data_IF_979225525413
#
_entry.id   IF_979225525413
#
_cell.length_a   1.000
_cell.length_b   1.000
_cell.length_c   1.000
_cell.angle_alpha   90.00
_cell.angle_beta   90.00
_cell.angle_gamma   90.00
#
_symmetry.space_group_name_H-M   'P 1'
#
loop_
_entity.id
_entity.type
_entity.pdbx_description
1 polymer ?
#
# COMPACT_ATOMS: atom_id res chain seq x y z
N UNK A 1 10.40 -41.20 -28.58
CA UNK A 1 9.48 -40.94 -29.85
C UNK A 1 8.78 -39.49 -29.01
N UNK A 2 8.77 -38.56 -29.73
CA UNK A 2 8.50 -37.19 -28.78
C UNK A 2 6.26 -37.95 -30.00
N UNK A 3 5.38 -37.89 -28.90
CA UNK A 3 3.67 -37.62 -29.31
C UNK A 3 3.79 -36.32 -29.82
N UNK A 4 2.55 -36.44 -31.30
CA UNK A 4 2.26 -35.63 -32.28
C UNK A 4 1.44 -34.74 -31.11
N UNK A 5 1.33 -34.72 -30.16
CA UNK A 5 0.99 -33.37 -28.83
C UNK A 5 1.57 -32.34 -28.59
N UNK A 6 2.95 -32.46 -28.61
CA UNK A 6 3.79 -31.83 -27.56
C UNK A 6 3.96 -32.42 -26.49
N UNK A 7 4.00 -33.23 -26.10
CA UNK A 7 3.40 -33.72 -24.46
C UNK A 7 3.64 -35.22 -24.49
N UNK A 8 4.50 -35.95 -23.65
CA UNK A 8 5.23 -37.26 -23.15
C UNK A 8 4.03 -37.94 -21.63
N UNK A 9 3.61 -39.04 -22.18
CA UNK A 9 3.28 -40.07 -21.07
C UNK A 9 4.44 -40.03 -19.75
N UNK A 10 4.04 -40.03 -19.07
CA UNK A 10 5.50 -40.13 -17.57
C UNK A 10 4.78 -40.88 -16.74
N UNK A 11 5.26 -41.65 -15.83
CA UNK A 11 4.88 -43.02 -14.92
C UNK A 11 4.75 -41.45 -13.74
N UNK A 12 3.59 -41.42 -13.20
CA UNK A 12 3.08 -40.70 -11.83
C UNK A 12 4.58 -41.17 -10.80
N UNK A 13 5.33 -42.72 -10.68
CA UNK A 13 6.06 -43.05 -9.73
C UNK A 13 7.73 -42.03 -10.13
N UNK A 14 6.85 -41.81 -11.46
CA UNK A 14 8.61 -40.64 -11.55
C UNK A 14 8.36 -39.68 -11.74
N UNK A 15 7.19 -38.54 -11.11
CA UNK A 15 6.71 -37.44 -10.87
C UNK A 15 6.92 -37.35 -9.51
N UNK A 16 7.81 -35.89 -8.88
CA UNK A 16 7.81 -35.36 -7.65
C UNK A 16 7.28 -34.15 -7.42
N UNK A 17 6.57 -33.78 -6.57
CA UNK A 17 6.15 -32.69 -6.17
C UNK A 17 7.55 -31.75 -5.86
N UNK A 18 7.03 -30.51 -6.20
CA UNK A 18 7.99 -29.13 -6.03
C UNK A 18 8.10 -29.20 -4.81
N UNK A 19 9.11 -28.73 -3.90
CA UNK A 19 9.19 -28.32 -2.71
C UNK A 19 9.31 -26.92 -2.15
N UNK A 20 9.37 -26.21 -3.11
CA UNK A 20 8.99 -24.60 -3.09
C UNK A 20 7.96 -24.08 -3.55
N UNK A 21 6.66 -25.03 -3.99
CA UNK A 21 5.22 -24.67 -4.04
C UNK A 21 4.90 -23.06 -3.25
N UNK A 22 4.69 -22.45 -3.89
CA UNK A 22 3.88 -21.56 -3.15
C UNK A 22 2.54 -21.45 -2.82
N UNK A 23 1.56 -22.78 -3.25
CA UNK A 23 0.62 -22.54 -2.53
C UNK A 23 0.51 -23.95 -1.30
N UNK A 24 0.30 -23.63 -0.64
CA UNK A 24 0.77 -24.81 0.56
C UNK A 24 -1.00 -25.20 1.36
N UNK A 25 -1.82 -24.73 0.76
CA UNK A 25 -3.04 -24.78 1.00
C UNK A 25 -3.93 -25.34 -0.06
N UNK A 26 -4.49 -26.66 0.07
CA UNK A 26 -5.21 -26.79 -1.19
C UNK A 26 -6.94 -26.76 -0.95
N UNK A 27 -7.84 -26.56 -1.53
CA UNK A 27 -9.13 -26.34 -1.63
C UNK A 27 -9.82 -27.30 -0.39
N UNK A 28 -9.70 -27.00 1.06
CA UNK A 28 -10.57 -27.13 1.82
C UNK A 28 -12.13 -26.80 2.23
N UNK A 29 -12.49 -26.62 0.68
CA UNK A 29 -13.95 -26.29 0.70
C UNK A 29 -15.21 -27.08 0.28
N UNK A 30 -15.47 -28.10 0.86
CA UNK A 30 -16.95 -29.16 0.33
C UNK A 30 -17.85 -28.41 -0.69
N UNK A 31 -18.27 -28.95 -1.21
CA UNK A 31 -19.86 -28.47 -1.82
C UNK A 31 -20.97 -28.77 -0.73
N UNK A 32 -21.99 -28.70 -1.44
CA UNK A 32 -23.17 -29.36 -1.23
C UNK A 32 -23.51 -30.97 -0.63
N UNK A 33 -22.75 -31.66 -1.51
CA UNK A 33 -22.42 -32.79 -1.50
C UNK A 33 -21.54 -33.58 -0.58
N UNK A 34 -20.51 -32.80 -0.24
CA UNK A 34 -20.00 -32.98 1.26
C UNK A 34 -17.98 -33.26 0.39
N UNK A 35 -17.84 -33.19 -0.70
CA UNK A 35 -16.75 -33.46 -1.31
C UNK A 35 -15.54 -32.13 -1.84
N UNK A 36 -14.38 -32.70 -1.13
CA UNK A 36 -13.85 -31.51 -1.42
C UNK A 36 -13.17 -31.02 -3.11
N UNK A 37 -13.11 -30.15 -3.33
CA UNK A 37 -12.33 -29.77 -4.50
C UNK A 37 -11.42 -30.58 -5.35
N UNK A 38 -10.69 -31.15 -4.51
CA UNK A 38 -9.66 -31.78 -5.24
C UNK A 38 -10.38 -33.32 -5.31
N UNK A 39 -11.35 -33.96 -5.12
CA UNK A 39 -12.43 -35.16 -5.09
C UNK A 39 -13.04 -34.89 -6.49
N UNK A 40 -13.88 -34.04 -6.37
CA UNK A 40 -14.09 -33.39 -8.07
C UNK A 40 -13.23 -33.31 -9.44
N UNK A 41 -12.49 -33.00 -8.91
CA UNK A 41 -11.17 -32.75 -9.91
C UNK A 41 -10.83 -34.27 -9.98
N UNK A 42 -10.34 -34.74 -9.20
CA UNK A 42 -10.54 -36.57 -9.38
C UNK A 42 -11.21 -37.56 -10.04
N UNK A 43 -12.60 -37.06 -9.87
CA UNK A 43 -13.80 -37.59 -10.58
C UNK A 43 -13.67 -37.29 -12.46
N UNK A 44 -13.46 -36.18 -12.44
CA UNK A 44 -13.42 -35.44 -13.97
C UNK A 44 -12.46 -36.05 -14.53
N UNK A 45 -11.16 -36.09 -13.51
CA UNK A 45 -9.80 -36.67 -14.45
C UNK A 45 -9.84 -38.28 -14.89
N UNK A 46 -11.08 -38.76 -14.07
CA UNK A 46 -11.63 -40.53 -14.17
C UNK A 46 -12.17 -40.25 -15.26
N UNK A 47 -13.05 -39.52 -15.77
CA UNK A 47 -13.85 -39.42 -16.32
C UNK A 47 -13.46 -38.79 -18.04
N UNK A 48 -12.94 -38.05 -17.88
CA UNK A 48 -12.25 -37.60 -19.01
C UNK A 48 -10.76 -37.53 -19.24
N UNK A 49 -10.00 -37.78 -18.42
CA UNK A 49 -8.72 -37.66 -18.70
C UNK A 49 -8.00 -36.75 -18.38
N UNK A 50 -6.83 -36.01 -18.49
CA UNK A 50 -5.90 -34.85 -18.17
C UNK A 50 -6.71 -34.52 -19.35
N UNK A 51 -6.80 -33.32 -19.45
CA UNK A 51 -6.89 -32.22 -20.80
C UNK A 51 -5.65 -31.68 -21.02
N UNK A 52 -5.01 -30.88 -20.34
CA UNK A 52 -3.95 -30.09 -20.30
C UNK A 52 -3.22 -30.89 -19.40
N UNK A 53 -1.87 -30.77 -20.30
CA UNK A 53 -0.54 -31.38 -19.58
C UNK A 53 -0.15 -30.59 -18.39
N UNK A 54 0.62 -31.65 -17.63
CA UNK A 54 1.56 -30.98 -16.73
C UNK A 54 2.79 -30.36 -17.00
N UNK A 55 3.59 -29.23 -16.85
CA UNK A 55 4.71 -29.20 -17.03
C UNK A 55 5.77 -29.27 -15.90
N UNK A 56 6.47 -30.09 -16.12
CA UNK A 56 7.67 -30.90 -15.43
C UNK A 56 9.08 -30.33 -16.20
N UNK A 57 9.98 -30.54 -15.45
CA UNK A 57 11.67 -30.76 -15.54
C UNK A 57 11.81 -31.66 -15.27
N UNK A 58 13.37 -32.39 -16.34
CA UNK A 58 13.86 -33.39 -15.47
C UNK A 58 15.01 -33.58 -14.23
N UNK A 59 15.01 -34.18 -13.27
CA UNK A 59 16.29 -33.66 -12.21
C UNK A 59 16.37 -35.46 -11.78
N UNK A 60 17.74 -35.58 -11.54
CA UNK A 60 18.16 -36.67 -11.50
C UNK A 60 17.28 -37.84 -11.66
N UNK A 61 17.18 -38.24 -12.65
CA UNK A 61 16.57 -39.20 -13.44
C UNK A 61 14.79 -39.30 -12.93
N UNK A 62 14.63 -38.07 -12.45
CA UNK A 62 13.24 -38.00 -12.01
C UNK A 62 13.07 -36.52 -13.01
N UNK A 63 11.41 -36.08 -12.78
CA UNK A 63 10.78 -35.33 -13.08
C UNK A 63 10.16 -34.42 -11.93
N UNK A 64 10.32 -32.98 -11.82
CA UNK A 64 9.75 -32.26 -10.78
C UNK A 64 9.02 -31.56 -11.56
N UNK A 65 7.85 -31.75 -10.67
CA UNK A 65 6.68 -30.56 -11.36
C UNK A 65 6.82 -29.07 -11.32
N UNK A 66 6.40 -28.43 -12.30
CA UNK A 66 6.09 -26.96 -12.48
C UNK A 66 4.97 -26.47 -12.10
N UNK A 67 4.02 -26.35 -12.83
CA UNK A 67 2.81 -26.63 -13.27
C UNK A 67 2.10 -27.72 -12.83
N UNK A 68 0.76 -27.46 -12.33
CA UNK A 68 -0.17 -28.34 -12.40
C UNK A 68 -0.39 -29.27 -11.14
N UNK A 69 0.25 -29.36 -10.19
CA UNK A 69 0.26 -29.86 -8.67
C UNK A 69 -1.31 -30.35 -8.49
N UNK A 70 -2.34 -29.63 -8.73
CA UNK A 70 -3.71 -30.14 -8.34
C UNK A 70 -3.66 -31.46 -8.95
N UNK A 71 -3.75 -31.28 -10.49
CA UNK A 71 -3.75 -32.28 -10.96
C UNK A 71 -2.95 -33.51 -11.01
N UNK A 72 -1.62 -33.02 -10.56
CA UNK A 72 -1.02 -34.58 -10.35
C UNK A 72 -1.75 -35.48 -8.71
N UNK A 73 -1.88 -34.24 -7.47
CA UNK A 73 -2.60 -35.03 -6.83
C UNK A 73 -3.99 -35.39 -6.79
N UNK A 74 -5.03 -34.50 -7.99
CA UNK A 74 -6.10 -35.39 -7.88
C UNK A 74 -5.94 -37.32 -8.74
N UNK A 75 -4.93 -36.66 -10.09
CA UNK A 75 -4.57 -38.31 -10.30
C UNK A 75 -4.13 -39.11 -9.75
N UNK A 76 -3.23 -38.70 -8.45
CA UNK A 76 -3.13 -40.34 -7.43
C UNK A 76 -4.69 -40.24 -6.99
N UNK A 77 -5.41 -39.50 -6.22
CA UNK A 77 -6.66 -40.28 -6.08
C UNK A 77 -7.72 -41.07 -7.22
N UNK A 78 -7.23 -40.55 -8.30
CA UNK A 78 -8.16 -41.27 -9.65
C UNK A 78 -7.56 -42.36 -9.64
N UNK A 79 -5.94 -42.33 -9.24
CA UNK A 79 -5.66 -43.87 -9.53
C UNK A 79 -5.19 -44.05 -10.73
N UNK A 80 -4.52 -43.54 -11.69
CA UNK A 80 -3.56 -42.92 -12.69
C UNK A 80 -2.54 -43.88 -12.34
N UNK A 81 -1.99 -44.11 -13.78
CA UNK A 81 -0.11 -44.98 -13.68
C UNK A 81 0.56 -43.74 -14.26
N UNK A 82 0.11 -43.03 -15.28
CA UNK A 82 0.61 -41.72 -16.38
C UNK A 82 0.50 -40.60 -16.40
N UNK A 83 1.08 -40.33 -16.62
CA UNK A 83 0.05 -38.63 -16.93
C UNK A 83 0.97 -37.85 -18.12
N UNK A 84 0.30 -36.80 -19.15
CA UNK A 84 0.44 -36.03 -19.94
C UNK A 84 1.35 -35.43 -19.55
N UNK A 85 2.42 -34.56 -19.24
CA UNK A 85 3.18 -33.91 -19.02
C UNK A 85 4.31 -33.48 -20.31
N UNK A 86 4.42 -31.95 -20.33
CA UNK A 86 5.71 -31.23 -21.11
C UNK A 86 6.75 -30.87 -20.43
N UNK A 87 7.81 -31.66 -21.13
CA UNK A 87 9.11 -31.27 -20.33
C UNK A 87 9.52 -30.25 -21.07
N UNK A 88 9.78 -29.36 -20.02
CA UNK A 88 10.84 -28.55 -20.33
C UNK A 88 12.34 -28.64 -20.11
N UNK A 89 13.00 -28.51 -20.55
CA UNK A 89 14.62 -28.58 -20.34
C UNK A 89 15.32 -27.47 -19.75
N UNK A 90 16.33 -27.57 -19.56
CA UNK A 90 17.61 -27.11 -18.82
C UNK A 90 17.14 -25.69 -18.51
N UNK A 91 15.87 -25.90 -16.96
CA UNK A 91 14.88 -25.07 -15.89
C UNK A 91 15.92 -25.11 -14.43
N UNK A 92 16.51 -24.26 -14.30
CA UNK A 92 16.76 -24.14 -13.26
C UNK A 92 15.99 -23.87 -11.88
N UNK A 93 15.87 -23.79 -10.75
CA UNK A 93 15.45 -23.42 -9.45
C UNK A 93 14.84 -22.24 -9.57
N UNK A 94 15.76 -21.30 -9.66
CA UNK A 94 14.81 -20.13 -10.05
C UNK A 94 13.77 -19.85 -11.05
N UNK A 95 13.99 -20.14 -12.65
CA UNK A 95 13.40 -20.24 -13.34
C UNK A 95 11.98 -21.14 -13.16
N UNK A 96 12.36 -22.01 -12.55
CA UNK A 96 10.95 -22.91 -11.72
C UNK A 96 10.72 -22.45 -11.19
N UNK A 97 11.02 -21.67 -10.46
CA UNK A 97 10.05 -21.20 -9.21
C UNK A 97 9.46 -19.68 -10.25
N UNK A 98 10.03 -19.10 -10.95
CA UNK A 98 9.47 -18.14 -11.39
C UNK A 98 8.24 -18.37 -12.32
N UNK A 99 8.24 -20.02 -13.03
CA UNK A 99 7.21 -20.26 -13.79
C UNK A 99 6.15 -20.34 -12.68
N UNK A 100 6.38 -21.28 -11.88
CA UNK A 100 5.25 -21.97 -10.82
C UNK A 100 4.77 -20.55 -9.99
N UNK A 101 5.39 -19.13 -9.56
CA UNK A 101 4.77 -18.10 -9.03
C UNK A 101 3.60 -17.39 -10.35
N UNK A 102 4.38 -17.40 -11.59
CA UNK A 102 3.94 -16.56 -12.75
C UNK A 102 2.89 -17.19 -13.04
N UNK A 103 2.00 -18.83 -12.84
CA UNK A 103 1.24 -19.37 -13.49
C UNK A 103 0.09 -18.96 -12.34
N UNK A 104 0.32 -19.21 -10.84
CA UNK A 104 -0.18 -18.89 -9.40
C UNK A 104 -0.42 -17.53 -9.82
N UNK A 105 -0.48 -16.51 -10.36
CA UNK A 105 -0.37 -15.17 -10.39
C UNK A 105 -1.16 -14.75 -11.16
N UNK A 106 -1.43 -15.87 -12.72
CA UNK A 106 -2.37 -15.49 -13.48
C UNK A 106 -3.90 -16.36 -13.39
N UNK A 107 -3.90 -17.08 -12.33
CA UNK A 107 -5.28 -17.04 -11.78
C UNK A 107 -6.55 -16.05 -11.42
N UNK A 108 -7.75 -16.34 -11.76
CA UNK A 108 -8.67 -15.29 -11.98
C UNK A 108 -9.01 -15.23 -10.13
N UNK A 109 -9.08 -16.44 -9.33
CA UNK A 109 -9.38 -16.28 -7.63
C UNK A 109 -8.36 -15.95 -6.81
N UNK A 110 -7.14 -15.26 -7.28
CA UNK A 110 -6.33 -14.76 -6.12
C UNK A 110 -6.91 -13.41 -5.23
N UNK A 111 -6.80 -13.58 -4.20
CA UNK A 111 -6.82 -12.82 -2.98
C UNK A 111 -5.73 -11.28 -3.37
N UNK A 112 -6.36 -10.41 -2.72
CA UNK A 112 -4.96 -9.06 -3.01
C UNK A 112 -3.58 -9.55 -2.20
N UNK A 113 -4.09 -10.11 -1.16
CA UNK A 113 -2.96 -9.93 0.03
C UNK A 113 -2.31 -11.88 -0.84
N UNK A 114 -2.34 -12.18 -1.79
CA UNK A 114 -2.09 -13.89 -1.82
C UNK A 114 -1.17 -13.22 -3.54
N UNK A 115 -1.65 -12.22 -3.94
CA UNK A 115 -1.18 -11.49 -5.26
C UNK A 115 -0.17 -10.91 -4.80
N UNK A 116 -0.11 -9.44 -3.53
CA UNK A 116 0.93 -9.30 -2.90
C UNK A 116 1.93 -9.92 -2.56
N UNK A 117 1.76 -11.44 -1.95
CA UNK A 117 2.67 -12.23 -1.68
C UNK A 117 3.48 -13.17 -3.00
N UNK A 118 2.73 -13.30 -3.83
CA UNK A 118 3.58 -13.60 -4.94
C UNK A 118 4.41 -12.59 -5.85
N UNK A 119 4.02 -11.21 -6.05
CA UNK A 119 4.81 -10.08 -6.03
C UNK A 119 6.15 -10.23 -5.04
N UNK A 120 6.04 -10.27 -3.76
CA UNK A 120 6.77 -10.46 -2.82
C UNK A 120 8.00 -11.34 -3.27
N UNK A 121 7.53 -12.19 -3.71
CA UNK A 121 8.48 -14.21 -3.85
C UNK A 121 9.19 -13.47 -5.17
N UNK A 122 8.79 -13.14 -6.22
CA UNK A 122 9.34 -12.42 -7.83
C UNK A 122 10.89 -11.89 -6.85
N UNK A 123 10.65 -10.54 -6.53
CA UNK A 123 11.23 -10.16 -5.99
C UNK A 123 12.34 -10.87 -5.07
N UNK A 124 12.20 -11.17 -4.06
CA UNK A 124 13.32 -11.48 -2.79
C UNK A 124 13.56 -12.96 -3.79
N UNK A 125 12.96 -13.73 -4.11
CA UNK A 125 13.31 -15.31 -4.57
C UNK A 125 14.13 -15.27 -5.91
N UNK A 126 13.13 -14.54 -6.78
CA UNK A 126 13.85 -14.75 -8.41
C UNK A 126 14.55 -13.66 -8.36
N UNK A 127 15.19 -12.56 -7.82
CA UNK A 127 15.65 -11.20 -7.26
C UNK A 127 15.31 -10.13 -9.01
N UNK A 128 13.65 -9.62 -8.89
CA UNK A 128 13.27 -9.23 -9.61
C UNK A 128 13.10 -7.74 -9.40
N UNK A 129 13.51 -6.96 -9.70
CA UNK A 129 13.00 -5.23 -9.96
C UNK A 129 12.01 -5.36 -9.86
N UNK A 130 11.46 -4.05 -8.91
CA UNK A 130 9.74 -3.60 -8.69
C UNK A 130 9.57 -3.14 -10.68
N UNK A 131 10.03 -2.89 -11.00
CA UNK A 131 9.56 -2.55 -12.84
C UNK A 131 9.76 -3.67 -13.31
N UNK A 132 10.85 -4.04 -13.43
CA UNK A 132 10.65 -5.75 -13.77
C UNK A 132 9.60 -6.59 -13.66
N UNK A 133 8.96 -6.59 -12.92
CA UNK A 133 7.66 -6.96 -12.15
C UNK A 133 6.94 -6.67 -12.75
N UNK A 134 6.48 -5.25 -12.66
CA UNK A 134 5.49 -4.06 -13.35
C UNK A 134 5.09 -4.45 -14.88
N UNK A 135 6.66 -4.65 -15.47
CA UNK A 135 6.38 -4.83 -16.84
C UNK A 135 6.11 -6.12 -17.34
N UNK A 136 6.20 -7.34 -16.71
CA UNK A 136 6.23 -8.56 -16.89
C UNK A 136 4.55 -8.76 -16.50
N UNK A 137 3.76 -7.90 -15.42
CA UNK A 137 2.37 -7.77 -15.24
C UNK A 137 1.28 -7.11 -15.85
N UNK A 138 2.12 -5.94 -16.81
CA UNK A 138 1.56 -4.98 -17.16
C UNK A 138 0.67 -4.09 -16.45
N UNK A 139 1.61 -3.79 -15.52
CA UNK A 139 1.20 -2.64 -14.00
C UNK A 139 2.43 -1.96 -13.79
N UNK A 140 1.92 -0.69 -13.27
CA UNK A 140 2.99 0.58 -13.11
C UNK A 140 3.83 0.28 -11.46
N UNK A 141 4.69 0.18 -11.80
CA UNK A 141 5.89 0.34 -10.61
C UNK A 141 5.39 0.90 -8.99
N UNK A 142 4.42 2.02 -8.84
CA UNK A 142 3.63 2.47 -8.26
C UNK A 142 2.55 1.71 -7.68
N UNK A 143 1.92 0.91 -8.67
CA UNK A 143 0.65 -0.05 -8.70
C UNK A 143 1.45 -1.82 -7.85
N UNK A 144 2.84 -1.84 -7.90
CA UNK A 144 3.20 -2.73 -7.72
C UNK A 144 3.67 -2.98 -6.05
N UNK A 145 4.23 -1.22 -5.93
CA UNK A 145 4.25 -0.83 -4.85
C UNK A 145 3.23 -1.02 -3.73
N UNK A 146 2.00 0.02 -4.47
CA UNK A 146 1.04 -0.64 -3.61
C UNK A 146 0.57 -1.81 -2.93
N UNK A 147 0.40 -2.80 -4.03
CA UNK A 147 0.36 -3.94 -3.33
C UNK A 147 1.16 -4.33 -2.63
N UNK A 148 2.40 -4.25 -2.31
CA UNK A 148 3.60 -4.60 -1.27
C UNK A 148 3.23 -3.78 -0.20
N UNK A 149 2.52 -2.80 -0.01
CA UNK A 149 2.62 -2.15 0.95
C UNK A 149 1.18 -2.80 2.29
N UNK A 150 0.46 -4.00 1.13
CA UNK A 150 -0.29 -4.61 2.21
C UNK A 150 -0.15 -5.20 2.81
N UNK A 151 1.42 -6.05 2.56
CA UNK A 151 2.23 -6.99 3.34
C UNK A 151 2.20 -6.32 4.70
N UNK A 152 2.79 -5.22 4.79
CA UNK A 152 3.15 -4.42 5.83
C UNK A 152 1.84 -3.94 7.03
N UNK A 153 0.74 -4.54 6.88
CA UNK A 153 0.05 -4.57 7.59
C UNK A 153 -0.21 -5.24 8.64
N UNK A 154 -1.23 -5.01 9.81
CA UNK A 154 -1.24 -6.09 10.78
C UNK A 154 -1.93 -7.46 9.82
N UNK A 155 -1.38 -8.65 10.77
CA UNK A 155 -2.39 -10.10 10.30
C UNK A 155 -3.68 -10.16 10.70
N UNK A 156 -4.44 -9.25 11.48
CA UNK A 156 -5.89 -9.35 11.40
C UNK A 156 -6.27 -8.16 10.17
N UNK A 157 -5.78 -7.58 9.51
CA UNK A 157 -6.15 -6.69 8.66
C UNK A 157 -5.53 -7.53 7.02
N UNK A 158 -4.95 -8.20 7.47
CA UNK A 158 -4.80 -9.31 5.78
C UNK A 158 -5.57 -9.95 5.77
N UNK A 159 -5.98 -10.37 6.91
CA UNK A 159 -7.18 -11.34 7.48
C UNK A 159 -8.62 -10.96 6.75
N UNK A 160 -8.66 -9.27 6.91
CA UNK A 160 -9.89 -8.79 6.78
C UNK A 160 -10.10 -8.57 5.20
N UNK A 161 -8.78 -8.14 4.56
CA UNK A 161 -8.58 -7.91 2.92
C UNK A 161 -8.82 -9.41 2.31
N UNK A 162 -8.09 -10.46 2.82
CA UNK A 162 -8.26 -11.78 2.10
C UNK A 162 -9.44 -12.27 2.14
N UNK A 163 -10.41 -12.41 3.03
CA UNK A 163 -11.97 -12.40 3.27
C UNK A 163 -12.91 -11.82 2.37
N UNK A 164 -12.51 -10.81 1.96
CA UNK A 164 -13.47 -10.02 1.57
C UNK A 164 -13.94 -8.99 2.32
N UNK A 165 -13.61 -8.55 4.03
CA UNK A 165 -14.78 -7.74 4.72
C UNK A 165 -13.76 -6.71 4.20
N UNK A 166 -12.77 -6.37 3.95
CA UNK A 166 -12.21 -4.78 3.66
C UNK A 166 -11.85 -5.14 1.83
N UNK A 167 -11.64 -4.11 0.93
CA UNK A 167 -11.86 -4.01 -0.20
C UNK A 167 -10.16 -3.80 -0.43
N UNK A 168 -9.57 -4.22 -1.71
CA UNK A 168 -8.06 -3.82 -2.11
C UNK A 168 -7.62 -2.24 -1.20
N UNK A 169 -8.44 -1.35 -2.13
CA UNK A 169 -8.53 -0.10 -2.14
C UNK A 169 -8.54 0.47 -0.30
N UNK A 170 -9.21 0.34 0.01
CA UNK A 170 -9.43 0.03 1.83
C UNK A 170 -8.02 -0.25 2.74
N UNK A 171 -7.32 -1.44 2.02
CA UNK A 171 -6.31 -2.17 2.53
C UNK A 171 -5.18 -0.56 1.98
N UNK A 172 -5.07 -0.12 1.07
CA UNK A 172 -4.42 0.79 0.80
C UNK A 172 -4.45 2.69 1.49
N UNK A 173 -5.46 2.42 1.36
CA UNK A 173 -5.72 4.13 2.37
C UNK A 173 -5.62 3.77 3.96
N UNK A 174 -5.10 2.65 4.83
CA UNK A 174 -5.10 2.02 5.56
C UNK A 174 -3.17 2.03 5.70
N UNK A 175 -2.58 1.39 4.80
CA UNK A 175 -1.27 1.56 4.61
C UNK A 175 -0.72 2.64 4.38
N UNK A 176 -1.26 3.74 3.68
CA UNK A 176 -0.93 4.94 3.59
C UNK A 176 -0.83 5.97 4.79
N UNK A 177 -2.18 6.06 5.57
CA UNK A 177 -1.91 6.52 6.67
C UNK A 177 -0.85 5.76 7.78
N UNK A 178 -0.76 4.53 7.85
CA UNK A 178 0.42 3.77 8.86
C UNK A 178 1.85 4.22 8.19
N UNK A 179 2.00 4.49 7.13
CA UNK A 179 3.19 4.62 6.23
C UNK A 179 3.68 6.09 7.12
N UNK A 180 2.68 7.46 7.07
CA UNK A 180 2.81 8.34 7.70
C UNK A 180 3.46 8.64 9.47
N UNK A 181 3.23 7.45 9.65
CA UNK A 181 3.63 7.21 11.34
C UNK A 181 5.34 7.05 11.50
N UNK A 182 5.69 6.84 12.45
CA UNK A 182 7.33 6.50 12.76
C UNK A 182 7.03 5.41 13.31
N UNK A 183 8.10 4.35 12.84
CA UNK A 183 8.30 3.04 12.81
C UNK A 183 7.51 2.09 13.95
N UNK A 184 7.77 3.05 15.05
CA UNK A 184 7.81 2.64 16.34
C UNK A 184 5.76 2.57 16.68
N UNK A 185 5.50 3.55 16.32
CA UNK A 185 3.72 3.39 16.77
C UNK A 185 3.41 2.80 15.48
N UNK A 186 3.20 1.85 14.33
CA UNK A 186 2.52 1.89 13.54
C UNK A 186 1.95 0.46 14.08
N UNK A 187 2.37 -0.41 14.79
CA UNK A 187 1.36 -1.52 15.27
C UNK A 187 0.29 -0.86 16.41
N UNK A 188 0.61 0.09 17.15
CA UNK A 188 -0.57 0.76 18.02
C UNK A 188 -1.70 1.30 16.96
N UNK A 189 -0.90 2.34 15.65
CA UNK A 189 -2.02 3.11 14.88
C UNK A 189 -2.65 2.05 14.21
N UNK A 190 -2.07 0.67 13.68
CA UNK A 190 -2.98 -0.24 13.06
C UNK A 190 -4.30 -1.10 13.69
N UNK A 191 -3.43 -1.25 15.45
CA UNK A 191 -4.46 -1.87 16.22
C UNK A 191 -5.93 -1.25 16.58
N UNK A 192 -5.54 0.46 16.53
CA UNK A 192 -6.55 1.54 16.55
C UNK A 192 -7.16 1.74 15.47
N UNK A 193 -6.79 1.35 14.07
CA UNK A 193 -7.32 1.73 12.96
C UNK A 193 -8.55 0.27 13.21
N UNK A 194 -7.85 -1.01 13.30
CA UNK A 194 -8.54 -2.01 12.94
C UNK A 194 -9.75 -1.94 14.25
N UNK A 195 -9.79 -1.81 15.43
CA UNK A 195 -10.85 -2.01 16.37
C UNK A 195 -11.93 -0.89 15.58
N UNK A 196 -11.19 0.47 15.44
CA UNK A 196 -12.17 1.78 14.66
C UNK A 196 -12.74 1.64 13.60
N UNK A 197 -12.15 0.40 12.61
CA UNK A 197 -13.23 0.18 11.74
C UNK A 197 -13.92 -1.31 11.89
N UNK A 198 -13.78 -2.12 12.74
CA UNK A 198 -14.88 -2.90 13.41
C UNK A 198 -16.06 -2.65 13.91
N UNK A 199 -15.94 -1.29 14.93
CA UNK A 199 -17.01 -0.98 15.62
C UNK A 199 -17.75 0.14 14.40
N UNK A 200 -17.23 0.90 13.29
CA UNK A 200 -18.01 1.61 12.31
C UNK A 200 -18.87 0.53 11.77
N UNK A 201 -17.99 -0.31 11.59
CA UNK A 201 -18.77 -1.79 10.91
C UNK A 201 -20.16 -2.30 11.37
N UNK A 202 -20.25 -2.24 12.74
CA UNK A 202 -21.49 -3.09 13.84
C UNK A 202 -22.15 -1.72 13.25
N UNK A 203 -22.09 -0.70 13.66
CA UNK A 203 -22.98 0.96 13.88
C UNK A 203 -23.41 1.10 12.10
N UNK A 204 -22.70 0.49 10.88
CA UNK A 204 -23.08 1.13 9.58
C UNK A 204 -23.55 0.25 8.77
N UNK A 205 -23.09 -1.20 8.91
CA UNK A 205 -23.00 -2.09 8.30
C UNK A 205 -21.52 -2.20 7.39
N UNK A 206 -22.20 -1.66 6.05
CA UNK A 206 -21.05 -2.03 5.07
C UNK A 206 -20.32 -0.66 4.66
N UNK A 207 -18.59 -0.28 5.20
CA UNK A 207 -18.36 0.98 5.50
C UNK A 207 -17.56 1.37 3.35
N UNK A 208 -17.59 2.12 3.49
CA UNK A 208 -17.60 2.95 2.43
C UNK A 208 -15.56 2.79 2.31
N UNK A 209 -15.23 3.32 0.69
CA UNK A 209 -14.00 3.85 0.88
C UNK A 209 -13.43 5.36 1.82
N UNK A 210 -14.36 5.73 1.96
CA UNK A 210 -14.49 7.22 2.18
C UNK A 210 -14.21 7.21 3.62
N UNK A 211 -15.31 6.52 4.07
CA UNK A 211 -15.03 6.57 5.54
C UNK A 211 -14.18 5.34 6.44
N UNK A 212 -13.82 4.29 5.99
CA UNK A 212 -12.45 3.63 5.90
C UNK A 212 -11.20 4.74 5.69
N UNK A 213 -11.13 5.37 5.15
CA UNK A 213 -9.81 6.47 4.82
C UNK A 213 -10.01 7.84 5.89
N UNK A 214 -10.89 7.83 6.41
CA UNK A 214 -11.37 9.03 7.34
C UNK A 214 -11.29 8.65 8.84
N UNK A 215 -11.57 7.16 9.10
CA UNK A 215 -10.99 6.34 9.98
C UNK A 215 -9.39 6.05 10.21
N UNK A 216 -8.87 6.19 9.60
CA UNK A 216 -7.36 5.78 9.47
C UNK A 216 -6.84 7.01 9.60
N UNK A 217 -7.26 7.75 8.69
CA UNK A 217 -6.26 9.80 8.32
C UNK A 217 -6.73 10.29 10.18
N UNK A 218 -7.74 9.93 10.97
CA UNK A 218 -8.23 10.52 12.16
C UNK A 218 -7.55 9.90 13.36
N UNK A 219 -7.49 8.21 13.28
CA UNK A 219 -6.43 7.15 14.02
C UNK A 219 -5.21 7.67 13.77
N UNK A 220 -4.33 8.15 12.99
CA UNK A 220 -3.10 8.30 12.25
C UNK A 220 -2.68 9.32 13.52
N UNK A 221 -4.22 10.75 13.12
CA UNK A 221 -3.48 11.87 13.35
C UNK A 221 -3.04 11.86 14.96
N UNK A 222 -4.49 11.43 15.44
CA UNK A 222 -4.63 11.07 17.28
C UNK A 222 -3.47 10.45 18.06
N UNK A 223 -2.55 9.37 17.23
CA UNK A 223 -1.52 8.67 17.87
C UNK A 223 -0.13 9.48 17.31
N UNK A 224 -0.26 10.09 16.49
CA UNK A 224 0.57 11.44 16.02
C UNK A 224 0.64 12.63 16.97
N UNK A 225 -0.09 13.49 17.43
CA UNK A 225 -0.30 14.35 18.30
C UNK A 225 -0.36 14.40 19.64
N UNK A 226 -0.42 12.64 20.11
CA UNK A 226 -0.69 12.32 21.40
C UNK A 226 -1.98 12.77 22.19
N UNK A 227 -2.77 13.12 21.27
CA UNK A 227 -4.23 14.23 21.85
C UNK A 227 -5.07 12.84 22.54
N UNK A 228 -5.28 12.52 23.80
CA UNK A 228 -6.62 12.10 23.96
C UNK A 228 -7.90 12.70 23.56
N UNK A 229 -8.19 12.52 22.64
CA UNK A 229 -9.83 13.13 22.45
C UNK A 229 -10.33 13.53 23.45
N UNK A 230 -10.65 14.47 23.93
CA UNK A 230 -11.89 14.87 24.60
C UNK A 230 -12.51 15.08 23.13
N UNK A 231 -14.01 14.92 23.56
CA UNK A 231 -15.43 14.38 22.28
C UNK A 231 -15.36 16.12 21.42
N UNK A 232 -14.85 15.58 20.08
CA UNK A 232 -15.00 16.49 19.26
C UNK A 232 -16.17 17.16 19.49
N UNK A 233 -16.65 18.47 19.83
CA UNK A 233 -17.45 19.34 19.67
C UNK A 233 -17.32 19.61 18.49
N UNK A 234 -18.40 19.54 17.41
CA UNK A 234 -18.69 20.11 15.74
C UNK A 234 -17.70 20.92 15.52
N UNK A 235 -16.65 21.51 14.56
CA UNK A 235 -15.80 22.12 14.18
C UNK A 235 -16.72 23.68 13.94
N UNK A 236 -16.23 24.83 14.85
CA UNK A 236 -17.11 26.28 14.46
C UNK A 236 -16.90 26.32 13.39
N UNK A 237 -18.08 26.48 12.97
CA UNK A 237 -18.05 26.96 11.07
C UNK A 237 -17.23 28.62 11.39
N UNK A 238 -16.44 28.95 11.25
CA UNK A 238 -15.44 29.90 10.90
C UNK A 238 -15.96 30.30 9.99
N UNK A 239 -16.95 31.73 10.21
CA UNK A 239 -17.56 32.43 9.05
C UNK A 239 -16.15 32.99 8.97
N UNK A 240 -15.20 33.84 7.19
CA UNK A 240 -14.19 34.06 6.67
C UNK A 240 -15.39 35.16 6.34
N UNK A 241 -14.87 35.94 7.39
CA UNK A 241 -15.52 37.65 7.10
C UNK A 241 -14.14 38.39 6.02
N UNK A 242 -15.35 39.09 5.58
CA UNK A 242 -14.15 39.91 4.00
C UNK A 242 -13.15 40.62 4.58
N UNK A 243 -11.85 41.04 4.11
CA UNK A 243 -11.16 41.80 4.93
C UNK A 243 -11.76 43.19 4.59
N UNK A 244 -11.67 43.92 6.25
CA UNK A 244 -12.01 45.14 6.28
C UNK A 244 -11.15 46.06 5.19
N UNK A 245 -11.76 47.31 5.57
CA UNK A 245 -11.31 48.41 4.31
C UNK A 245 -9.75 48.50 4.54
N UNK A 246 -9.34 48.52 6.21
CA UNK A 246 -7.91 49.01 6.74
C UNK A 246 -7.01 48.18 5.83
N UNK A 247 -7.48 46.66 6.48
CA UNK A 247 -6.40 45.56 5.92
C UNK A 247 -6.55 45.36 4.51
N UNK A 248 -7.53 46.06 3.50
CA UNK A 248 -7.11 45.74 2.32
C UNK A 248 -5.90 47.28 2.12
N UNK A 249 -6.16 48.23 2.23
CA UNK A 249 -5.39 49.42 2.57
C UNK A 249 -3.72 49.35 2.71
N UNK A 250 -3.66 48.59 3.78
CA UNK A 250 -2.54 47.72 4.10
C UNK A 250 -1.44 46.68 3.33
N UNK A 251 -2.77 45.86 2.64
CA UNK A 251 -2.33 44.90 1.89
C UNK A 251 -1.63 45.39 0.44
N UNK A 252 -2.80 46.66 0.32
CA UNK A 252 -2.39 47.00 -0.92
C UNK A 252 -1.06 48.18 -0.76
N UNK A 253 -0.92 48.97 0.09
CA UNK A 253 0.71 49.62 0.55
C UNK A 253 1.76 48.54 0.21
N UNK A 254 1.22 47.09 0.85
CA UNK A 254 2.48 46.16 0.98
C UNK A 254 2.65 45.51 -0.49
N UNK A 255 1.86 45.48 -1.70
CA UNK A 255 1.75 45.01 -2.84
C UNK A 255 2.37 46.34 -3.36
N UNK A 256 2.10 47.75 -3.59
CA UNK A 256 2.88 48.49 -4.02
C UNK A 256 4.17 48.64 -3.74
N UNK A 257 4.81 48.42 -2.79
CA UNK A 257 6.14 48.57 -2.32
C UNK A 257 6.54 47.25 -2.77
N UNK A 258 6.17 45.87 -2.72
CA UNK A 258 7.10 45.03 -3.66
C UNK A 258 6.82 44.95 -5.01
N UNK A 259 6.18 46.00 -5.92
CA UNK A 259 5.93 46.10 -7.04
C UNK A 259 7.14 47.85 -7.25
N UNK A 260 7.55 48.81 -6.43
CA UNK A 260 8.95 49.40 -6.92
C UNK A 260 9.74 48.52 -6.44
N UNK A 261 9.78 47.81 -5.33
CA UNK A 261 11.36 47.34 -5.54
C UNK A 261 11.96 46.57 -6.45
N UNK A 262 10.69 45.46 -7.24
CA UNK A 262 10.56 45.10 -8.44
C UNK A 262 11.59 45.58 -9.49
N UNK A 263 10.73 47.16 -9.48
CA UNK A 263 11.64 47.94 -10.73
C UNK A 263 12.86 48.13 -10.34
N UNK A 264 13.12 48.76 -9.14
CA UNK A 264 14.83 49.52 -8.55
C UNK A 264 15.54 47.96 -9.06
N UNK A 265 15.07 46.75 -8.48
CA UNK A 265 16.69 45.51 -8.87
C UNK A 265 16.60 45.30 -10.50
N UNK A 266 15.41 45.70 -11.06
CA UNK A 266 15.20 44.56 -12.30
C UNK A 266 16.58 44.53 -12.90
N UNK A 267 17.35 45.97 -13.35
CA UNK A 267 18.57 45.94 -14.20
C UNK A 267 19.77 45.28 -13.55
N UNK A 268 19.78 45.01 -11.88
CA UNK A 268 20.54 44.51 -11.29
C UNK A 268 20.86 43.13 -11.69
N UNK A 269 19.21 42.22 -11.72
CA UNK A 269 18.88 40.72 -11.55
C UNK A 269 19.36 40.53 -13.70
N UNK A 270 19.21 41.43 -14.10
CA UNK A 270 19.28 41.79 -15.60
C UNK A 270 20.90 41.07 -16.21
N UNK A 271 21.93 42.09 -15.25
CA UNK A 271 23.59 41.65 -15.43
C UNK A 271 24.43 40.67 -15.02
N UNK A 272 23.62 39.81 -14.33
CA UNK A 272 24.01 38.63 -13.45
C UNK A 272 23.56 36.66 -14.50
N UNK A 273 25.03 36.21 -14.36
CA UNK A 273 25.46 35.55 -16.05
C UNK A 273 24.71 34.10 -16.08
N UNK A 274 24.14 33.65 -14.77
CA UNK A 274 23.69 32.69 -14.41
C UNK A 274 22.03 32.98 -13.55
N UNK A 275 21.23 31.99 -14.34
CA UNK A 275 19.82 32.01 -13.61
C UNK A 275 19.79 31.33 -12.17
N UNK A 276 20.48 30.72 -11.64
CA UNK A 276 21.00 30.53 -9.85
C UNK A 276 21.18 31.48 -9.24
N UNK A 277 22.24 32.73 -9.83
CA UNK A 277 22.56 33.89 -8.86
C UNK A 277 21.45 34.69 -9.11
N UNK A 278 20.24 34.60 -10.28
CA UNK A 278 19.38 35.49 -9.95
C UNK A 278 18.19 35.27 -9.37
N UNK A 279 18.10 34.01 -9.13
CA UNK A 279 17.24 33.44 -7.56
C UNK A 279 17.61 33.44 -6.03
N UNK A 280 19.47 33.47 -6.14
CA UNK A 280 19.72 33.40 -4.77
C UNK A 280 19.61 35.54 -4.39
N UNK A 281 20.03 36.06 -5.71
CA UNK A 281 19.66 37.59 -6.00
C UNK A 281 17.99 37.98 -5.07
N UNK A 282 17.16 37.11 -5.55
CA UNK A 282 15.48 36.60 -4.80
C UNK A 282 15.65 36.84 -3.42
N UNK A 283 16.24 36.05 -3.30
CA UNK A 283 16.34 35.43 -1.60
C UNK A 283 16.82 36.04 -0.66
N UNK A 284 18.04 36.97 -1.13
CA UNK A 284 18.78 37.97 -0.27
C UNK A 284 17.97 38.80 -0.08
N UNK A 285 17.35 38.92 -1.71
CA UNK A 285 15.88 40.66 -1.35
C UNK A 285 14.95 40.57 -0.69
N UNK A 286 14.49 39.49 -0.30
CA UNK A 286 13.33 38.90 0.81
C UNK A 286 13.92 38.87 2.27
N UNK A 287 15.86 39.13 1.96
CA UNK A 287 16.17 39.12 3.49
C UNK A 287 16.51 40.34 3.85
N UNK A 288 16.82 41.94 2.86
CA UNK A 288 17.35 42.58 3.11
C UNK A 288 15.87 43.68 3.33
N UNK A 289 15.33 43.87 4.40
CA UNK A 289 14.26 45.02 4.57
C UNK A 289 13.83 46.26 4.47
N UNK A 290 13.10 47.55 4.58
CA UNK A 290 12.67 48.36 5.08
C UNK A 290 12.44 47.99 6.65
N UNK A 291 13.58 48.75 7.39
CA UNK A 291 13.23 48.83 8.92
C UNK A 291 12.73 48.05 9.68
N UNK A 292 14.10 47.84 10.87
CA UNK A 292 13.73 46.65 11.90
C UNK A 292 12.99 47.12 13.27
N UNK A 293 12.87 48.65 13.45
CA UNK A 293 12.40 49.31 14.66
C UNK A 293 11.07 48.69 14.69
N UNK A 294 10.24 48.92 13.76
CA UNK A 294 9.01 48.84 13.89
C UNK A 294 8.22 47.59 13.74
N UNK A 295 9.19 46.69 13.30
CA UNK A 295 8.57 45.11 13.42
C UNK A 295 8.83 44.71 14.50
N UNK A 296 9.93 45.34 15.10
CA UNK A 296 10.15 44.67 16.68
C UNK A 296 9.44 45.38 17.81
N UNK A 297 9.01 46.75 17.49
CA UNK A 297 7.42 47.40 18.23
C UNK A 297 6.23 46.06 17.76
N UNK A 298 5.71 46.10 16.53
CA UNK A 298 5.18 45.14 16.31
C UNK A 298 4.62 44.06 16.66
N UNK A 299 6.24 43.28 16.55
CA UNK A 299 6.09 41.77 16.80
C UNK A 299 6.44 41.64 18.82
N UNK A 300 7.01 42.80 19.57
CA UNK A 300 6.93 42.34 20.96
C UNK A 300 5.62 43.43 21.27
N UNK A 301 4.67 43.99 20.60
CA UNK A 301 3.18 44.11 21.58
C UNK A 301 2.79 42.53 20.93
N UNK A 302 2.60 42.30 19.99
CA UNK A 302 2.12 41.07 19.79
C UNK A 302 1.79 40.19 20.42
N UNK A 303 3.56 39.82 20.74
CA UNK A 303 3.84 38.07 20.97
C UNK A 303 3.95 38.60 22.43
N UNK A 304 4.18 39.94 23.16
CA UNK A 304 3.98 40.25 24.95
C UNK A 304 2.38 39.64 25.20
N UNK A 305 1.32 40.48 24.38
CA UNK A 305 0.11 40.46 24.29
C UNK A 305 -0.76 39.06 24.14
N UNK A 306 -0.13 37.97 23.34
CA UNK A 306 -0.30 36.82 23.25
C UNK A 306 0.00 35.99 24.19
N UNK A 307 1.55 36.20 24.83
CA UNK A 307 2.04 35.09 25.89
C UNK A 307 1.48 35.58 27.31
N UNK A 308 1.05 36.99 27.26
CA UNK A 308 0.76 37.55 28.94
C UNK A 308 -1.21 36.65 28.67
N UNK A 309 -1.63 36.68 27.89
CA UNK A 309 -3.01 35.88 27.62
C UNK A 309 -3.04 34.95 27.58
N UNK A 310 -1.91 33.93 26.97
CA UNK A 310 -1.73 32.63 26.92
C UNK A 310 -1.25 32.14 28.61
N UNK A 311 -0.73 32.96 29.15
CA UNK A 311 -0.43 32.30 30.56
C UNK A 311 -1.36 33.12 31.78
N UNK A 312 -2.20 34.01 31.36
CA UNK A 312 -3.57 34.30 32.51
C UNK A 312 -4.63 33.43 31.88
N UNK A 313 -4.66 32.64 30.72
CA UNK A 313 -5.39 31.30 30.73
C UNK A 313 -5.05 30.06 31.27
N UNK A 314 -3.35 29.93 31.15
CA UNK A 314 -2.98 29.20 32.13
C UNK A 314 -3.04 29.03 33.67
N UNK A 315 -3.34 30.49 34.21
CA UNK A 315 -3.22 30.43 35.55
C UNK A 315 -5.07 30.00 35.76
N UNK A 316 -5.77 30.58 35.27
CA UNK A 316 -6.97 30.30 35.55
C UNK A 316 -7.38 29.02 35.52
N UNK A 317 -6.74 28.55 34.29
CA UNK A 317 -6.81 26.87 34.02
C UNK A 317 -6.54 26.24 35.25
N UNK A 318 -4.91 26.11 35.81
CA UNK A 318 -4.40 25.63 36.83
C UNK A 318 -5.48 25.80 38.28
N UNK A 319 -5.98 27.56 38.13
CA UNK A 319 -6.81 28.14 40.17
C UNK A 319 -7.82 27.11 40.10
N UNK A 320 -8.68 26.64 38.71
CA UNK A 320 -9.92 25.99 38.90
C UNK A 320 -9.80 24.20 38.82
N UNK A 321 -8.63 24.08 39.10
CA UNK A 321 -8.23 22.69 39.06
C UNK A 321 -7.54 22.13 40.72
N UNK A 322 -7.52 23.61 41.42
CA UNK A 322 -7.08 23.01 42.87
C UNK A 322 -7.75 23.86 44.29
N UNK A 323 -9.30 24.26 43.38
CA UNK A 323 -10.22 24.44 44.75
C UNK A 323 -11.06 23.36 44.61
#
# INVERSE_FOLDING_TARGET
MQSPNGFQLIPIAKLQSNPNQPRQVWDTGDDDEGKTKLERLADSIKAEGILQPLVVTPRNGHYVIICGERRYRASKLAKLTELPCTVRQNIDDTAMLELAITENLQREDLTPIDEAKAIQALIEKCTYTQSAVGKRLGLSVAAVNMKLQLLKLSPDIQKDIRTGALTETQGREIAHAVNKVEPAKRTQVMQAIKERIDKAKKEKGKLSTKDVKTVARSTRDHVRTGASTVKGTPKPKVKVFPPTPKEKAHAKKFIDALEEAKKLFAPVAQGLPTKESRVRLGHVLMLVKPDVADLAKLLSGFLTSTLEFINEAKRETLANRVQ
#
